data_IF_541767573625
#
_entry.id   IF_541767573625
#
_cell.length_a   1.000
_cell.length_b   1.000
_cell.length_c   1.000
_cell.angle_alpha   90.00
_cell.angle_beta   90.00
_cell.angle_gamma   90.00
#
_symmetry.space_group_name_H-M   'P 1'
#
loop_
_entity.id
_entity.type
_entity.pdbx_description
1 polymer ?
#
# COMPACT_ATOMS: atom_id res chain seq x y z
N UNK A 1 28.44 -31.08 8.28
CA UNK A 1 28.87 -30.15 6.71
C UNK A 1 27.37 -30.41 5.86
N UNK A 2 26.00 -29.20 6.29
CA UNK A 2 26.40 -27.77 6.49
C UNK A 2 26.25 -27.06 5.13
N UNK A 3 24.57 -26.35 5.41
CA UNK A 3 24.54 -25.07 4.05
C UNK A 3 23.57 -25.71 3.18
N UNK A 4 22.39 -25.63 3.29
CA UNK A 4 21.52 -25.12 2.36
C UNK A 4 19.65 -25.27 3.18
N UNK A 5 19.35 -24.46 4.39
CA UNK A 5 18.80 -23.81 4.73
C UNK A 5 18.10 -22.83 3.67
N UNK A 6 17.96 -22.68 2.69
CA UNK A 6 17.42 -21.69 1.47
C UNK A 6 16.14 -21.52 2.13
N UNK A 7 16.31 -20.32 2.93
CA UNK A 7 15.57 -19.55 3.38
C UNK A 7 13.54 -19.69 2.96
N UNK A 8 13.31 -19.69 4.41
CA UNK A 8 12.01 -18.94 5.08
C UNK A 8 12.28 -17.83 4.61
N UNK A 9 11.93 -17.26 3.56
CA UNK A 9 11.84 -15.66 2.64
C UNK A 9 10.85 -14.92 3.44
N UNK A 10 11.22 -14.55 4.17
CA UNK A 10 10.26 -13.17 4.94
C UNK A 10 9.88 -12.35 3.41
N UNK A 11 8.60 -12.59 3.16
CA UNK A 11 8.07 -12.25 1.59
C UNK A 11 8.05 -11.04 1.98
N UNK A 12 7.88 -9.85 2.94
CA UNK A 12 7.67 -8.50 2.64
C UNK A 12 8.13 -7.93 4.09
N UNK A 13 9.28 -8.55 4.69
CA UNK A 13 10.13 -7.84 5.45
C UNK A 13 11.63 -6.94 4.96
N UNK A 14 11.58 -5.95 4.86
CA UNK A 14 13.60 -5.34 4.23
C UNK A 14 13.48 -4.88 5.31
N UNK A 15 15.10 -4.56 5.56
CA UNK A 15 15.35 -3.15 6.14
C UNK A 15 15.23 -2.12 5.43
N UNK A 16 14.32 -0.92 6.26
CA UNK A 16 14.02 0.21 5.54
C UNK A 16 15.04 0.98 5.05
N UNK A 17 16.51 1.11 5.06
CA UNK A 17 17.70 1.48 4.32
C UNK A 17 17.46 0.67 2.70
N UNK A 18 16.88 -0.78 2.67
CA UNK A 18 16.81 -1.07 1.59
C UNK A 18 15.40 -0.93 0.80
N UNK A 19 14.50 -1.04 1.47
CA UNK A 19 13.16 -0.42 1.63
C UNK A 19 13.67 0.91 0.30
N UNK A 20 14.14 2.31 1.22
CA UNK A 20 14.53 3.53 0.89
C UNK A 20 15.38 3.35 -0.42
N UNK A 21 16.09 2.92 -0.64
CA UNK A 21 17.41 2.34 -1.97
C UNK A 21 16.36 1.94 -2.94
N UNK A 22 15.38 1.07 -2.99
CA UNK A 22 14.48 0.64 -3.57
C UNK A 22 13.74 1.40 -4.31
N UNK A 23 12.87 2.12 -3.35
CA UNK A 23 11.99 3.62 -3.63
C UNK A 23 12.68 4.75 -4.44
N UNK A 24 14.40 5.20 -4.28
CA UNK A 24 14.91 6.23 -4.66
C UNK A 24 15.11 5.74 -6.23
N UNK A 25 15.20 3.59 -6.38
CA UNK A 25 16.33 3.83 -7.50
C UNK A 25 14.94 3.00 -8.42
N UNK A 26 14.23 2.63 -7.95
CA UNK A 26 12.98 2.13 -8.34
C UNK A 26 12.17 3.01 -9.40
N UNK A 27 12.12 3.30 -10.76
CA UNK A 27 11.76 4.37 -11.76
C UNK A 27 10.13 4.20 -11.53
N UNK A 28 9.76 4.35 -10.38
CA UNK A 28 8.26 5.17 -10.45
C UNK A 28 7.99 6.55 -10.78
N UNK A 29 6.63 6.71 -11.22
CA UNK A 29 6.42 7.66 -11.84
C UNK A 29 6.23 8.97 -10.14
N UNK A 30 6.07 10.31 -11.00
CA UNK A 30 5.75 11.17 -9.92
C UNK A 30 4.37 10.63 -9.07
N UNK A 31 3.37 10.19 -10.00
CA UNK A 31 1.87 9.61 -9.24
C UNK A 31 2.10 8.48 -8.79
N UNK A 32 3.00 7.52 -8.78
CA UNK A 32 3.05 6.37 -7.88
C UNK A 32 3.71 6.68 -6.51
N UNK A 33 5.35 7.68 -6.73
CA UNK A 33 5.60 8.16 -5.39
C UNK A 33 4.58 9.48 -4.68
N UNK A 34 3.72 9.80 -5.13
CA UNK A 34 3.23 10.69 -4.48
C UNK A 34 2.19 9.78 -3.55
N UNK A 35 1.61 8.67 -4.53
CA UNK A 35 0.45 7.91 -3.94
C UNK A 35 1.61 7.17 -2.72
N UNK A 36 2.44 6.48 -2.77
CA UNK A 36 3.06 6.13 -1.50
C UNK A 36 3.65 7.07 -0.63
N UNK A 37 4.30 8.10 -0.71
CA UNK A 37 4.11 9.24 0.33
C UNK A 37 3.14 9.49 1.11
N UNK A 38 1.93 9.43 0.42
CA UNK A 38 0.70 10.27 1.27
C UNK A 38 -0.09 8.85 1.69
N UNK A 39 -0.07 7.75 1.47
CA UNK A 39 -0.62 6.13 2.24
C UNK A 39 0.67 6.18 3.43
N UNK A 40 1.97 6.11 3.10
CA UNK A 40 2.87 6.21 4.06
C UNK A 40 2.39 7.17 5.52
N UNK A 41 2.08 8.39 5.01
CA UNK A 41 2.11 9.72 6.04
C UNK A 41 0.80 9.07 6.96
N UNK A 42 -0.18 9.00 6.19
CA UNK A 42 -1.27 8.63 6.83
C UNK A 42 -1.25 7.29 7.96
N UNK A 43 -0.23 6.85 7.87
CA UNK A 43 -0.30 5.07 8.35
C UNK A 43 -1.30 4.30 8.75
N UNK A 44 -2.81 4.74 8.31
CA UNK A 44 -3.62 3.87 8.36
C UNK A 44 -5.24 4.42 7.91
N UNK A 45 -6.07 3.89 6.79
CA UNK A 45 -6.80 3.95 6.24
C UNK A 45 -8.37 3.49 5.42
N UNK A 46 -8.44 4.21 4.56
CA UNK A 46 -8.96 3.08 3.15
C UNK A 46 -8.99 3.90 2.19
N UNK A 47 -8.64 2.54 1.10
CA UNK A 47 -7.92 3.35 -0.22
C UNK A 47 -8.80 4.32 -0.94
N UNK A 48 -9.67 4.38 -0.55
CA UNK A 48 -10.46 5.77 -1.06
C UNK A 48 -9.26 7.30 -0.66
N UNK A 49 -9.46 7.27 1.35
CA UNK A 49 -8.49 8.09 2.00
C UNK A 49 -7.25 8.73 1.29
N UNK A 50 -6.88 6.83 1.02
CA UNK A 50 -5.14 6.89 0.28
C UNK A 50 -5.39 7.99 -0.66
N UNK A 51 -6.26 7.83 -1.50
CA UNK A 51 -5.74 8.40 -3.32
C UNK A 51 -6.30 10.04 -2.81
N UNK A 52 -7.66 10.20 -1.78
CA UNK A 52 -7.68 11.64 -1.37
C UNK A 52 -6.52 12.27 -1.22
N UNK A 53 -5.75 11.44 0.04
CA UNK A 53 -4.25 12.44 0.58
C UNK A 53 -3.07 12.03 -0.91
N UNK A 54 -3.27 11.82 -1.74
CA UNK A 54 -2.42 11.83 -2.89
C UNK A 54 -2.90 12.53 -4.13
N UNK A 55 -3.48 13.46 -3.52
CA UNK A 55 -4.50 14.89 -4.10
C UNK A 55 -5.31 13.99 -4.86
N UNK A 56 -5.66 13.03 -5.72
CA UNK A 56 -6.48 12.75 -6.61
C UNK A 56 -8.38 13.50 -5.82
N UNK A 57 -8.87 13.93 -6.78
CA UNK A 57 -10.27 14.73 -6.71
C UNK A 57 -11.24 13.91 -7.02
N UNK A 58 -12.53 13.95 -6.87
CA UNK A 58 -13.29 13.08 -6.84
C UNK A 58 -14.27 13.67 -8.38
N UNK A 59 -13.97 14.69 -8.74
CA UNK A 59 -14.71 15.34 -9.70
C UNK A 59 -13.94 14.98 -11.29
N UNK A 60 -12.65 14.19 -10.71
CA UNK A 60 -11.54 13.58 -12.07
C UNK A 60 -12.76 12.29 -12.29
N UNK A 61 -13.37 11.55 -11.91
CA UNK A 61 -14.28 10.43 -11.72
C UNK A 61 -14.83 10.59 -13.52
N UNK A 62 -14.80 9.51 -14.41
CA UNK A 62 -15.95 8.89 -15.39
C UNK A 62 -17.48 9.41 -14.79
N UNK A 63 -17.90 9.66 -15.48
CA UNK A 63 -19.39 10.12 -15.09
C UNK A 63 -20.36 8.76 -14.95
N UNK A 64 -19.88 8.21 -15.08
CA UNK A 64 -20.53 6.27 -15.01
C UNK A 64 -19.90 5.73 -13.44
N UNK A 65 -19.13 6.56 -13.16
CA UNK A 65 -18.50 5.54 -12.04
C UNK A 65 -18.53 6.42 -10.67
N UNK A 66 -19.19 5.22 -9.39
CA UNK A 66 -19.23 6.73 -8.13
C UNK A 66 -17.78 6.69 -7.60
N UNK A 67 -17.75 8.22 -6.86
CA UNK A 67 -16.84 8.65 -5.95
C UNK A 67 -16.05 7.85 -5.60
N UNK A 68 -16.44 7.35 -4.88
CA UNK A 68 -15.62 6.66 -3.41
C UNK A 68 -15.38 4.69 -4.36
N UNK A 69 -15.96 4.35 -5.35
CA UNK A 69 -15.25 3.43 -6.56
C UNK A 69 -14.22 3.67 -7.31
N UNK A 70 -14.11 4.87 -7.70
CA UNK A 70 -12.99 5.70 -8.71
C UNK A 70 -11.92 5.83 -7.82
N UNK A 71 -12.05 6.25 -6.48
CA UNK A 71 -10.41 6.63 -5.65
C UNK A 71 -10.34 5.40 -4.63
N UNK A 72 -10.98 4.55 -4.89
CA UNK A 72 -10.39 3.01 -4.39
C UNK A 72 -9.47 2.21 -5.80
N UNK A 73 -10.17 2.65 -6.68
CA UNK A 73 -9.97 1.75 -7.75
C UNK A 73 -8.38 2.25 -8.78
N UNK A 74 -7.94 3.84 -8.55
CA UNK A 74 -6.83 4.39 -8.60
C UNK A 74 -5.91 4.12 -7.72
N UNK A 75 -6.28 3.95 -6.36
CA UNK A 75 -5.33 4.17 -5.11
C UNK A 75 -5.10 1.98 -5.25
N UNK A 76 -5.41 1.40 -5.31
CA UNK A 76 -5.10 -0.09 -5.74
C UNK A 76 -4.12 -0.09 -6.66
N UNK A 77 -4.58 0.74 -7.84
CA UNK A 77 -4.06 0.48 -9.36
C UNK A 77 -2.77 0.73 -9.14
N UNK A 78 -2.45 2.30 -8.30
CA UNK A 78 -1.35 2.77 -8.46
C UNK A 78 -0.67 2.51 -7.23
N UNK A 79 -0.90 1.97 -6.34
CA UNK A 79 0.01 1.45 -5.04
C UNK A 79 0.34 0.19 -5.64
N UNK A 80 -0.57 -0.63 -5.73
CA UNK A 80 -0.03 -2.12 -6.71
C UNK A 80 0.80 -2.21 -7.66
N UNK A 81 0.85 -1.10 -8.25
CA UNK A 81 1.68 -1.07 -9.40
C UNK A 81 3.30 -0.55 -9.17
N UNK A 82 2.99 0.42 -7.89
CA UNK A 82 4.79 0.71 -7.44
C UNK A 82 5.02 -0.19 -6.38
N UNK A 83 4.42 -1.13 -5.58
CA UNK A 83 5.01 -1.99 -4.88
C UNK A 83 5.31 -3.13 -5.86
N UNK A 84 5.07 -3.48 -7.07
CA UNK A 84 5.05 -4.76 -7.66
C UNK A 84 6.36 -4.34 -8.54
N UNK A 85 6.67 -3.19 -8.78
CA UNK A 85 7.87 -2.49 -9.21
C UNK A 85 9.09 -2.36 -8.05
N UNK A 86 8.60 -2.00 -7.14
CA UNK A 86 9.74 -1.68 -5.59
C UNK A 86 9.85 -3.47 -5.80
N UNK A 87 9.07 -4.56 -5.35
CA UNK A 87 9.10 -6.13 -5.33
C UNK A 87 10.06 -6.75 -5.80
N UNK A 88 9.89 -6.21 -7.83
CA UNK A 88 10.72 -6.60 -8.78
C UNK A 88 12.41 -5.94 -8.55
N UNK A 89 12.75 -4.50 -7.91
CA UNK A 89 13.75 -4.26 -7.68
C UNK A 89 14.04 -4.71 -6.44
N UNK A 90 13.74 -5.36 -5.04
CA UNK A 90 13.96 -6.17 -4.33
C UNK A 90 13.80 -7.36 -4.50
N UNK A 91 13.80 -7.97 -5.76
CA UNK A 91 13.75 -9.73 -5.61
C UNK A 91 12.78 -10.59 -5.59
N UNK A 92 11.52 -9.63 -5.15
CA UNK A 92 10.48 -10.24 -3.89
C UNK A 92 9.63 -11.03 -5.04
N UNK A 93 9.07 -12.50 -4.81
CA UNK A 93 8.58 -12.59 -5.41
C UNK A 93 7.02 -12.71 -5.16
N UNK A 94 5.66 -12.25 -5.81
CA UNK A 94 4.32 -12.35 -5.18
C UNK A 94 3.86 -13.93 -4.66
N UNK A 95 3.38 -13.77 -3.87
CA UNK A 95 2.58 -14.67 -2.94
C UNK A 95 1.54 -15.30 -3.87
N UNK A 96 0.98 -16.31 -4.26
CA UNK A 96 -0.21 -16.57 -5.14
C UNK A 96 -1.52 -16.10 -4.77
N UNK A 97 -1.55 -15.56 -3.17
CA UNK A 97 -3.02 -15.12 -2.78
C UNK A 97 -3.02 -13.85 -2.33
N UNK A 98 -1.46 -13.00 -2.48
CA UNK A 98 -1.53 -12.15 -1.73
C UNK A 98 -1.73 -10.84 -2.83
N UNK A 99 -1.97 -9.52 -2.23
CA UNK A 99 -1.62 -8.34 -3.48
C UNK A 99 -0.71 -7.51 -3.39
N UNK A 100 -0.13 -7.21 -4.38
CA UNK A 100 1.41 -6.28 -4.18
C UNK A 100 1.34 -5.39 -2.85
N UNK A 101 0.12 -4.85 -2.78
CA UNK A 101 -0.19 -3.41 -1.69
C UNK A 101 0.40 -4.33 -0.35
N UNK A 102 0.36 -5.65 -0.25
CA UNK A 102 0.40 -6.00 0.88
C UNK A 102 1.89 -6.01 1.30
N UNK A 103 2.69 -5.78 0.37
CA UNK A 103 4.12 -5.25 0.76
C UNK A 103 4.00 -3.59 1.56
N UNK A 104 3.09 -3.12 1.15
CA UNK A 104 2.92 -1.98 1.95
C UNK A 104 2.66 -1.59 3.61
N UNK A 105 0.82 -2.28 3.25
CA UNK A 105 0.05 -2.25 4.09
C UNK A 105 0.23 -3.88 4.87
N UNK A 106 -0.72 -3.92 6.33
CA UNK A 106 -1.38 -5.15 6.64
C UNK A 106 -3.25 -4.80 6.23
N UNK A 107 -3.59 -5.62 6.66
CA UNK A 107 -5.58 -5.53 6.42
C UNK A 107 -6.01 -6.07 7.86
N UNK A 108 -6.35 -4.65 8.87
CA UNK A 108 -6.62 -5.04 10.08
C UNK A 108 -7.91 -4.64 10.55
N UNK A 109 -8.42 -5.45 11.16
CA UNK A 109 -10.10 -5.01 12.22
C UNK A 109 -9.92 -3.81 12.09
N UNK A 110 -10.83 -2.85 11.56
CA UNK A 110 -11.34 -1.56 12.11
C UNK A 110 -11.38 -0.90 14.00
N UNK A 111 -12.26 -2.18 14.40
CA UNK A 111 -12.13 -2.34 15.94
C UNK A 111 -11.23 -2.11 16.34
N UNK A 112 -9.86 -2.88 16.31
CA UNK A 112 -8.44 -2.28 16.96
C UNK A 112 -8.03 -1.24 17.34
N UNK A 113 -8.85 -0.66 16.23
CA UNK A 113 -7.96 0.95 16.39
C UNK A 113 -9.10 2.20 17.03
N UNK A 114 -10.39 1.70 17.35
CA UNK A 114 -11.14 2.55 17.47
C UNK A 114 -12.37 3.45 16.00
N UNK A 115 -11.50 3.00 15.33
CA UNK A 115 -12.94 3.63 14.22
C UNK A 115 -13.75 3.55 14.09
N UNK A 116 -14.75 4.09 14.49
CA UNK A 116 -16.53 3.81 13.83
C UNK A 116 -16.60 4.96 12.57
N UNK A 117 -17.28 4.05 11.58
CA UNK A 117 -17.14 4.61 10.30
C UNK A 117 -18.67 5.16 10.94
N UNK A 118 -18.23 7.07 10.42
CA UNK A 118 -19.68 7.25 10.54
C UNK A 118 -20.72 7.18 9.19
N UNK A 119 -20.15 6.11 8.34
CA UNK A 119 -21.26 6.12 7.25
C UNK A 119 -21.52 4.61 7.52
N UNK A 120 -22.73 4.45 7.73
CA UNK A 120 -23.19 2.81 7.88
C UNK A 120 -24.08 2.73 6.37
N UNK A 121 -23.02 1.36 5.48
CA UNK A 121 -23.88 1.15 5.03
C UNK A 121 -22.59 0.26 3.77
N UNK A 122 -22.65 -0.98 4.41
CA UNK A 122 -21.95 -1.89 3.90
C UNK A 122 -20.61 -2.49 4.52
N UNK A 123 -20.66 -2.79 6.07
CA UNK A 123 -19.57 -3.93 5.93
C UNK A 123 -17.99 -3.82 5.83
N UNK A 124 -17.14 -2.97 5.63
CA UNK A 124 -15.98 -3.40 5.50
C UNK A 124 -15.38 -3.04 6.86
N UNK A 125 -15.40 -4.32 7.49
CA UNK A 125 -14.74 -4.10 9.03
C UNK A 125 -13.07 -4.18 8.78
N UNK A 126 -12.46 -3.82 7.68
CA UNK A 126 -11.22 -3.82 7.92
C UNK A 126 -10.43 -2.28 7.52
N UNK A 127 -9.26 -1.83 7.92
CA UNK A 127 -8.62 -0.80 7.31
C UNK A 127 -7.13 -1.10 7.50
N UNK A 128 -6.72 -0.92 5.92
CA UNK A 128 -5.16 -1.43 6.22
C UNK A 128 -4.51 -0.33 7.00
N UNK A 129 -3.11 -0.56 7.30
CA UNK A 129 -1.96 -0.23 8.34
C UNK A 129 -0.88 -0.73 7.52
N UNK A 130 -0.11 0.55 7.55
CA UNK A 130 1.82 0.84 6.43
C UNK A 130 2.21 0.18 7.83
N UNK A 131 3.23 -0.96 6.73
CA UNK A 131 3.72 -2.00 7.75
C UNK A 131 5.08 -0.88 8.23
N UNK A 132 5.63 -0.90 9.41
CA UNK A 132 6.43 -0.10 10.62
C UNK A 132 8.18 0.22 9.20
N UNK A 133 8.15 -0.66 8.86
CA UNK A 133 9.43 -0.60 7.35
C UNK A 133 9.24 0.70 6.81
N UNK A 134 8.40 0.63 6.19
CA UNK A 134 7.79 1.50 4.90
C UNK A 134 7.81 3.13 5.87
N UNK A 135 7.43 3.00 7.04
CA UNK A 135 6.98 4.18 7.71
C UNK A 135 8.50 4.75 8.55
N UNK A 136 9.69 4.11 8.41
CA UNK A 136 10.43 4.32 8.62
C UNK A 136 11.23 4.45 7.25
N UNK A 137 11.37 3.73 6.46
CA UNK A 137 12.05 4.57 5.05
C UNK A 137 11.97 5.63 4.49
N UNK A 138 10.66 5.49 4.50
CA UNK A 138 9.77 7.09 4.05
C UNK A 138 9.51 8.54 4.79
N UNK A 139 10.11 7.88 6.21
CA UNK A 139 10.48 9.52 7.44
C UNK A 139 10.79 10.38 6.74
#
# INVERSE_FOLDING_TARGET
>A
MGEAAVGEANYFCAAPKSLRQAFDSCGLSPKERDFLFATVALRRGTAARGALAAGLSPESRPSNESPGTFLKVQWNSVVGHACSKLAGQLGWKKPSTGMWIDLLVTFERKAAYGLEDAYEEGKESFTWVVRPEWVEALR
#
